data_IF_002833362841
#
_entry.id   IF_002833362841
#
_cell.length_a   1.000
_cell.length_b   1.000
_cell.length_c   1.000
_cell.angle_alpha   90.00
_cell.angle_beta   90.00
_cell.angle_gamma   90.00
#
_symmetry.space_group_name_H-M   'P 1'
#
loop_
_entity.id
_entity.type
_entity.pdbx_description
1 polymer ?
#
# COMPACT_ATOMS: atom_id res chain seq x y z
N UNK A 1 16.87 20.61 -18.52
CA UNK A 1 17.05 19.09 -17.83
C UNK A 1 17.08 17.62 -19.16
N UNK A 2 18.02 17.16 -19.68
CA UNK A 2 18.15 15.88 -20.85
C UNK A 2 18.38 14.70 -20.34
N UNK A 3 17.92 13.93 -20.51
CA UNK A 3 17.84 12.49 -20.23
C UNK A 3 18.93 11.78 -21.22
N UNK A 4 20.31 11.31 -20.76
CA UNK A 4 20.81 10.86 -20.94
C UNK A 4 21.77 9.95 -20.17
N UNK A 5 22.74 8.90 -20.69
CA UNK A 5 23.56 8.28 -19.95
C UNK A 5 24.90 9.18 -19.31
N UNK A 6 25.03 8.64 -17.96
CA UNK A 6 26.06 9.54 -17.80
C UNK A 6 27.18 8.98 -17.64
N UNK A 7 28.69 9.52 -17.39
CA UNK A 7 29.69 8.69 -17.59
C UNK A 7 29.86 7.96 -16.26
N UNK A 8 30.25 6.45 -16.13
CA UNK A 8 29.82 5.35 -15.27
C UNK A 8 28.83 5.28 -15.23
N UNK A 9 27.61 5.32 -15.96
CA UNK A 9 26.18 5.11 -15.49
C UNK A 9 26.08 3.90 -16.56
N UNK A 10 25.18 3.01 -16.49
CA UNK A 10 24.64 2.03 -17.36
C UNK A 10 23.08 2.51 -17.60
N UNK A 11 22.57 3.29 -17.43
CA UNK A 11 21.18 3.52 -17.24
C UNK A 11 20.99 5.50 -17.42
N UNK A 12 19.68 5.33 -18.54
CA UNK A 12 19.26 6.93 -18.66
C UNK A 12 18.87 7.86 -17.27
N UNK A 13 19.66 8.72 -16.81
CA UNK A 13 19.24 9.77 -16.25
C UNK A 13 18.48 11.32 -16.35
N UNK A 14 18.39 11.65 -15.60
CA UNK A 14 17.74 13.25 -15.71
C UNK A 14 18.97 13.97 -15.14
N UNK A 15 20.07 14.67 -16.19
CA UNK A 15 20.67 15.43 -15.83
C UNK A 15 20.65 17.17 -16.26
N UNK A 16 21.17 17.59 -15.53
CA UNK A 16 20.85 18.93 -15.34
C UNK A 16 22.02 19.47 -16.55
N UNK A 17 21.36 20.42 -17.76
CA UNK A 17 22.24 21.04 -18.56
C UNK A 17 23.56 21.70 -18.07
N UNK A 18 23.19 22.89 -17.09
CA UNK A 18 23.99 23.53 -16.79
C UNK A 18 24.94 23.36 -15.86
N UNK A 19 24.61 22.43 -14.84
CA UNK A 19 25.39 21.89 -13.76
C UNK A 19 26.16 20.55 -13.44
N UNK A 20 25.37 19.92 -14.52
CA UNK A 20 25.89 18.40 -15.07
C UNK A 20 25.36 17.74 -13.73
N UNK A 21 24.69 18.00 -12.78
CA UNK A 21 23.83 17.51 -11.78
C UNK A 21 23.10 16.03 -11.73
N UNK A 22 22.88 15.02 -11.69
CA UNK A 22 22.73 14.24 -11.89
C UNK A 22 20.96 13.40 -11.09
N UNK A 23 20.14 13.63 -11.32
CA UNK A 23 18.92 13.56 -10.44
C UNK A 23 18.69 12.03 -10.80
N UNK A 24 18.58 11.00 -9.42
CA UNK A 24 18.24 9.68 -9.33
C UNK A 24 16.84 9.83 -8.96
N UNK A 25 16.08 9.20 -10.01
CA UNK A 25 15.00 8.46 -9.48
C UNK A 25 14.95 6.97 -9.28
N UNK A 26 14.09 6.84 -7.86
CA UNK A 26 14.12 5.17 -6.73
C UNK A 26 12.71 4.84 -6.93
N UNK A 27 11.86 3.72 -6.95
CA UNK A 27 10.74 3.25 -6.87
C UNK A 27 10.16 3.77 -5.47
N UNK A 28 9.49 4.70 -5.88
CA UNK A 28 8.41 5.16 -4.28
C UNK A 28 7.67 4.00 -3.30
N UNK A 29 8.38 4.22 -2.03
CA UNK A 29 7.44 3.26 -1.51
C UNK A 29 6.03 3.70 -0.98
N UNK A 30 5.28 2.94 -0.59
CA UNK A 30 3.92 2.97 -0.21
C UNK A 30 4.13 2.34 1.35
N UNK A 31 3.42 2.88 2.39
CA UNK A 31 3.13 2.18 3.52
C UNK A 31 2.15 2.30 3.69
N UNK A 32 1.26 1.15 4.52
CA UNK A 32 -0.09 1.09 4.59
C UNK A 32 -0.51 -0.31 5.52
N UNK A 33 -1.88 -0.40 6.08
CA UNK A 33 -2.04 -0.82 6.99
C UNK A 33 -3.08 -1.48 6.64
N UNK A 34 -3.31 -2.82 7.58
CA UNK A 34 -4.57 -3.49 7.21
C UNK A 34 -5.04 -3.75 9.30
N UNK A 35 -6.10 -2.65 8.75
CA UNK A 35 -6.39 -2.71 10.01
C UNK A 35 -7.23 -3.44 10.98
N UNK A 36 -7.63 -3.89 11.52
CA UNK A 36 -8.66 -5.20 12.38
C UNK A 36 -8.69 -4.68 13.59
N UNK A 37 -10.50 -5.47 13.90
CA UNK A 37 -11.16 -5.08 14.71
C UNK A 37 -12.15 -6.49 14.70
N UNK A 38 -11.83 -7.46 15.68
CA UNK A 38 -12.18 -9.05 15.74
C UNK A 38 -12.15 -9.60 14.38
N UNK A 39 -12.98 -9.61 13.77
CA UNK A 39 -13.21 -10.68 12.61
C UNK A 39 -13.20 -9.44 11.61
N UNK A 40 -13.12 -8.47 11.22
CA UNK A 40 -13.03 -7.13 10.80
C UNK A 40 -12.31 -6.52 9.96
N UNK A 41 -11.96 -6.21 8.63
CA UNK A 41 -11.12 -5.05 8.47
C UNK A 41 -11.88 -3.73 8.43
N UNK A 42 -10.82 -2.98 8.31
CA UNK A 42 -11.71 -1.65 8.37
C UNK A 42 -10.76 -1.08 6.39
N UNK A 43 -11.96 -0.95 5.70
CA UNK A 43 -11.64 -0.36 4.65
C UNK A 43 -12.08 1.35 4.39
N UNK A 44 -11.28 2.23 3.11
CA UNK A 44 -11.71 3.70 3.13
C UNK A 44 -11.94 3.42 1.62
N UNK A 45 -12.94 4.09 1.61
CA UNK A 45 -13.99 4.19 -0.04
C UNK A 45 -13.39 5.49 -0.25
N UNK A 46 -12.52 5.52 -1.54
CA UNK A 46 -11.56 6.42 -2.05
C UNK A 46 -12.00 7.99 -2.17
N UNK A 47 -11.88 9.05 -1.93
CA UNK A 47 -12.01 10.50 -2.15
C UNK A 47 -11.07 10.92 -4.08
N UNK A 48 -9.91 9.94 -3.72
CA UNK A 48 -9.37 10.88 -4.86
C UNK A 48 -9.00 9.76 -6.23
N UNK A 49 -8.69 10.57 -7.72
CA UNK A 49 -8.14 9.70 -8.52
C UNK A 49 -6.39 9.29 -8.21
N UNK A 50 -5.95 8.12 -9.12
CA UNK A 50 -6.76 6.51 -9.83
C UNK A 50 -7.66 6.12 -8.31
N UNK A 51 -8.31 5.39 -9.12
CA UNK A 51 -9.75 4.88 -8.78
C UNK A 51 -10.86 5.60 -7.70
N UNK A 52 -11.07 6.59 -7.53
CA UNK A 52 -12.15 7.23 -7.48
C UNK A 52 -13.38 6.17 -6.99
N UNK A 53 -14.10 6.17 -5.74
CA UNK A 53 -15.01 5.45 -5.31
C UNK A 53 -14.95 4.18 -4.97
N UNK A 54 -13.62 3.50 -5.33
CA UNK A 54 -13.09 2.49 -5.45
C UNK A 54 -12.61 2.15 -3.29
N UNK A 55 -12.41 0.87 -2.70
CA UNK A 55 -12.34 0.44 -1.29
C UNK A 55 -10.84 0.08 -1.57
N UNK A 56 -9.82 0.30 -0.27
CA UNK A 56 -9.26 0.67 -0.30
C UNK A 56 -8.16 0.17 0.91
N UNK A 57 -7.05 -0.73 1.55
CA UNK A 57 -7.13 -0.22 3.07
C UNK A 57 -6.23 0.97 3.21
N UNK A 58 -6.41 1.38 3.95
CA UNK A 58 -5.46 2.71 4.22
C UNK A 58 -3.71 2.30 3.90
N UNK A 59 -3.51 3.54 2.99
CA UNK A 59 -2.20 3.57 2.54
C UNK A 59 -1.61 4.66 1.79
N UNK A 60 0.08 5.15 1.71
CA UNK A 60 0.08 6.10 1.04
C UNK A 60 1.71 6.17 1.16
N UNK A 61 1.93 7.11 0.40
CA UNK A 61 3.37 7.46 0.02
C UNK A 61 4.41 7.98 1.45
N UNK A 62 5.15 7.47 1.66
CA UNK A 62 6.05 7.16 2.94
C UNK A 62 7.14 9.14 2.64
N UNK A 63 6.70 9.79 3.63
CA UNK A 63 7.83 10.98 3.53
C UNK A 63 8.50 10.74 3.79
N UNK A 64 9.55 12.01 3.89
CA UNK A 64 11.01 12.46 4.67
C UNK A 64 11.00 12.56 5.85
N UNK A 65 11.97 12.17 6.52
CA UNK A 65 12.31 11.85 7.92
C UNK A 65 11.07 10.95 8.65
N UNK A 66 10.38 10.19 7.89
CA UNK A 66 9.56 9.00 8.99
C UNK A 66 10.19 7.40 8.49
N UNK A 67 9.57 6.86 9.77
CA UNK A 67 9.93 5.53 9.56
C UNK A 67 8.97 4.75 8.31
N UNK A 68 8.75 3.42 7.74
CA UNK A 68 7.27 2.71 7.33
C UNK A 68 6.59 2.57 8.44
N UNK A 69 6.81 2.19 10.00
CA UNK A 69 6.20 2.10 10.60
C UNK A 69 4.65 3.97 10.90
N UNK A 70 6.17 4.83 11.14
CA UNK A 70 5.28 6.10 11.04
C UNK A 70 4.30 6.63 10.08
N UNK A 71 5.20 5.82 8.85
CA UNK A 71 4.07 6.52 7.72
C UNK A 71 2.64 5.63 7.85
N UNK A 72 2.95 4.04 7.97
CA UNK A 72 1.40 3.17 7.82
C UNK A 72 0.95 3.62 8.71
N UNK A 73 1.15 4.33 10.05
CA UNK A 73 0.00 4.44 11.16
C UNK A 73 -0.03 6.57 11.12
N UNK A 74 0.61 7.03 10.06
CA UNK A 74 -0.06 8.02 9.20
C UNK A 74 -1.10 8.48 8.73
N UNK A 75 -0.62 7.51 7.08
CA UNK A 75 -1.98 6.85 6.48
C UNK A 75 -3.38 6.70 6.98
N UNK A 76 -3.31 6.05 8.11
CA UNK A 76 -4.53 5.40 8.51
C UNK A 76 -5.35 6.21 9.35
N UNK A 77 -4.50 7.25 9.87
CA UNK A 77 -5.03 8.27 10.85
C UNK A 77 -5.31 9.14 9.52
N UNK A 78 -4.75 9.63 8.56
CA UNK A 78 -5.10 10.89 7.56
C UNK A 78 -6.17 9.93 7.08
N UNK A 79 -6.37 8.93 6.40
CA UNK A 79 -7.42 8.89 5.27
C UNK A 79 -8.75 7.57 6.20
N UNK A 80 -8.89 7.27 7.72
CA UNK A 80 -10.02 7.23 8.61
C UNK A 80 -10.03 7.58 9.70
N UNK A 81 -9.39 8.41 10.11
CA UNK A 81 -9.36 9.07 11.57
C UNK A 81 -9.00 8.01 12.91
N UNK A 82 -8.47 7.19 11.96
CA UNK A 82 -8.26 5.55 12.83
C UNK A 82 -7.10 5.79 13.28
N UNK A 83 -7.00 4.82 14.82
CA UNK A 83 -5.86 5.03 15.47
C UNK A 83 -5.40 3.50 15.91
N UNK A 84 -3.96 3.39 15.80
CA UNK A 84 -3.79 1.48 15.60
C UNK A 84 -2.58 1.46 16.28
N UNK A 85 -2.52 -0.28 16.86
CA UNK A 85 -1.28 -0.73 17.07
C UNK A 85 -0.50 -1.76 15.96
N UNK A 86 0.27 -1.57 15.48
CA UNK A 86 1.18 -1.85 14.30
C UNK A 86 1.72 -3.09 14.90
N UNK A 87 1.39 -4.57 14.29
CA UNK A 87 1.95 -5.75 14.48
C UNK A 87 3.00 -6.19 14.07
N UNK A 88 3.13 -5.73 12.62
CA UNK A 88 4.47 -6.23 12.25
C UNK A 88 4.04 -6.15 10.43
N UNK A 89 5.29 -6.33 10.19
CA UNK A 89 5.15 -5.80 8.46
C UNK A 89 4.99 -7.27 8.37
N UNK A 90 3.79 -7.27 7.41
CA UNK A 90 2.99 -8.52 6.82
C UNK A 90 3.26 -8.80 5.39
N UNK A 91 3.55 -8.14 4.62
CA UNK A 91 3.94 -8.02 2.96
C UNK A 91 4.55 -6.84 2.48
N UNK A 92 5.42 -7.87 1.95
CA UNK A 92 5.77 -6.44 0.87
C UNK A 92 5.93 -6.77 -0.72
N UNK A 93 5.44 -5.87 -1.37
CA UNK A 93 5.06 -5.89 -2.79
C UNK A 93 5.61 -5.30 -3.46
N UNK A 94 6.45 -5.88 -4.86
CA UNK A 94 6.87 -4.78 -5.78
C UNK A 94 6.36 -4.90 -6.45
N UNK A 95 6.36 -3.44 -7.64
CA UNK A 95 5.39 -3.18 -8.88
C UNK A 95 6.30 -2.16 -9.54
N UNK A 96 6.91 -3.11 -10.26
CA UNK A 96 8.12 -2.64 -11.08
C UNK A 96 7.39 -1.64 -12.56
N UNK A 97 6.05 -2.37 -13.36
CA UNK A 97 5.24 -1.42 -13.89
C UNK A 97 5.03 0.04 -13.69
N UNK A 98 5.19 0.16 -12.47
CA UNK A 98 4.97 1.27 -11.77
C UNK A 98 5.76 2.59 -10.81
N UNK A 99 6.60 1.62 -10.77
CA UNK A 99 8.06 2.21 -9.86
C UNK A 99 7.82 2.12 -8.55
N UNK A 100 7.24 1.11 -7.80
CA UNK A 100 6.77 1.32 -6.46
C UNK A 100 6.56 0.22 -5.35
N UNK A 101 7.04 0.43 -4.62
CA UNK A 101 7.05 -0.85 -3.11
C UNK A 101 6.04 -0.62 -2.48
N UNK A 102 5.09 -1.80 -1.64
CA UNK A 102 4.54 -1.69 -1.00
C UNK A 102 4.89 -2.09 0.22
N UNK A 103 4.31 -1.80 1.41
CA UNK A 103 4.93 -2.38 2.52
C UNK A 103 3.62 -2.45 3.50
N UNK A 104 3.10 -3.30 3.38
CA UNK A 104 2.17 -3.63 4.15
C UNK A 104 1.85 -4.19 6.12
N UNK A 105 1.50 -3.01 6.58
CA UNK A 105 1.80 -3.61 8.01
C UNK A 105 0.21 -4.40 8.48
N UNK A 106 0.55 -5.02 9.42
CA UNK A 106 -0.70 -5.37 9.89
C UNK A 106 -1.26 -4.72 11.41
N UNK A 107 -1.98 -4.50 11.79
CA UNK A 107 -2.38 -3.46 12.80
C UNK A 107 -4.17 -3.87 13.48
N UNK A 108 -4.04 -3.58 14.54
CA UNK A 108 -5.48 -3.72 15.31
C UNK A 108 -5.58 -1.95 16.09
N UNK A 109 -6.92 -1.70 15.91
CA UNK A 109 -7.63 -1.01 16.06
C UNK A 109 -7.50 -0.74 17.27
N UNK A 110 -7.09 0.41 18.06
CA UNK A 110 -7.62 0.89 19.35
C UNK A 110 -8.46 0.69 19.88
N UNK A 111 -9.41 1.46 19.10
CA UNK A 111 -10.90 0.85 19.32
C UNK A 111 -12.08 1.65 18.33
N UNK A 112 -12.92 2.32 18.63
CA UNK A 112 -13.76 2.03 16.76
C UNK A 112 -14.16 3.68 16.72
N UNK A 113 -13.55 4.72 17.41
CA UNK A 113 -13.57 5.80 17.17
C UNK A 113 -12.99 6.41 15.50
N UNK A 114 -13.36 6.08 14.18
CA UNK A 114 -13.36 6.07 12.95
C UNK A 114 -14.01 7.08 12.22
N UNK A 115 -13.47 7.09 11.05
CA UNK A 115 -14.65 8.62 10.25
C UNK A 115 -13.42 8.47 8.82
N UNK A 116 -14.37 9.37 7.82
CA UNK A 116 -13.60 9.47 7.16
C UNK A 116 -13.10 10.88 7.11
N UNK A 117 -11.65 10.42 6.10
CA UNK A 117 -10.66 11.64 6.57
C UNK A 117 -10.77 12.45 5.46
N UNK A 118 -10.44 13.32 4.50
CA UNK A 118 -10.28 14.18 3.62
C UNK A 118 -10.18 14.14 1.97
N UNK A 119 -9.59 12.31 2.19
CA UNK A 119 -9.09 11.60 1.19
C UNK A 119 -9.63 9.93 1.00
N UNK A 120 -11.51 10.44 1.78
CA UNK A 120 -12.17 9.22 2.32
C UNK A 120 -13.54 9.73 1.77
N UNK A 121 -14.20 8.88 0.74
CA UNK A 121 -15.89 9.62 1.38
C UNK A 121 -16.52 8.35 2.37
N UNK A 122 -16.53 7.53 2.52
CA UNK A 122 -16.35 6.56 3.56
C UNK A 122 -15.38 5.71 4.21
N UNK A 123 -15.47 4.83 5.67
CA UNK A 123 -14.91 3.86 6.28
C UNK A 123 -15.96 3.06 6.70
N UNK A 124 -15.98 2.02 6.51
CA UNK A 124 -16.34 0.80 7.09
C UNK A 124 -15.17 -0.08 7.77
N UNK A 125 -15.83 -1.54 8.57
CA UNK A 125 -15.43 -2.82 9.04
C UNK A 125 -16.34 -3.47 8.12
N UNK A 126 -15.32 -4.46 7.48
CA UNK A 126 -16.03 -5.55 6.86
C UNK A 126 -15.93 -6.93 7.48
N UNK A 127 -16.54 -7.82 7.31
CA UNK A 127 -15.82 -9.43 7.56
C UNK A 127 -15.87 -9.77 6.40
N UNK A 128 -15.07 -10.98 6.37
CA UNK A 128 -15.16 -11.59 4.74
C UNK A 128 -15.51 -11.52 3.79
N UNK A 129 -17.19 -11.98 4.03
CA UNK A 129 -18.24 -12.26 3.18
C UNK A 129 -18.69 -11.29 2.52
N UNK A 130 -18.50 -9.85 3.79
CA UNK A 130 -19.15 -8.54 3.14
C UNK A 130 -17.96 -7.48 2.19
N UNK A 131 -17.28 -8.07 1.77
CA UNK A 131 -15.77 -7.22 1.20
C UNK A 131 -16.32 -7.39 0.04
N UNK A 132 -16.47 -5.80 -0.53
CA UNK A 132 -16.90 -5.81 -2.12
C UNK A 132 -15.75 -6.28 -2.81
N UNK A 133 -15.37 -7.08 -3.21
CA UNK A 133 -14.17 -8.04 -3.79
C UNK A 133 -13.86 -6.65 -5.44
N UNK A 134 -15.27 -6.97 -6.04
CA UNK A 134 -15.55 -6.49 -7.52
C UNK A 134 -14.75 -4.10 -7.16
N UNK A 135 -15.01 -3.51 -6.16
CA UNK A 135 -14.89 -2.65 -5.69
C UNK A 135 -13.68 -2.28 -4.94
N UNK A 136 -12.59 -3.55 -4.94
CA UNK A 136 -11.27 -2.85 -4.56
C UNK A 136 -10.02 -2.67 -5.73
N UNK A 137 -10.05 -1.22 -5.27
CA UNK A 137 -9.23 -0.40 -5.83
C UNK A 137 -7.82 -1.04 -6.73
N UNK A 138 -7.14 -1.91 -6.01
CA UNK A 138 -5.91 -2.41 -6.55
C UNK A 138 -5.74 -3.90 -5.90
N UNK A 139 -4.51 -4.21 -7.01
CA UNK A 139 -4.62 -6.18 -6.41
C UNK A 139 -3.64 -5.93 -5.38
N UNK A 140 -2.64 -4.74 -5.17
CA UNK A 140 -2.06 -4.99 -3.87
C UNK A 140 -3.04 -5.33 -2.79
N UNK A 141 -3.89 -4.37 -2.55
CA UNK A 141 -5.11 -4.45 -1.73
C UNK A 141 -5.71 -5.55 -1.75
N UNK A 142 -6.36 -6.43 -2.90
CA UNK A 142 -6.80 -7.49 -3.12
C UNK A 142 -6.17 -8.66 -2.72
N UNK A 143 -4.79 -8.62 -3.14
CA UNK A 143 -4.14 -9.70 -2.67
C UNK A 143 -3.69 -9.30 -1.24
N UNK A 144 -3.82 -8.43 -0.17
CA UNK A 144 -3.32 -8.71 1.48
C UNK A 144 -4.49 -8.87 2.37
N UNK A 145 -5.52 -8.65 1.47
CA UNK A 145 -6.87 -8.98 2.33
C UNK A 145 -7.14 -10.61 1.73
N UNK A 146 -6.75 -11.15 0.87
CA UNK A 146 -6.72 -12.78 0.08
C UNK A 146 -5.80 -13.50 1.08
N UNK A 147 -4.47 -12.78 1.44
CA UNK A 147 -3.71 -13.53 2.12
C UNK A 147 -3.74 -13.34 3.87
N UNK A 148 -4.30 -12.88 4.08
CA UNK A 148 -5.15 -12.16 5.64
C UNK A 148 -6.27 -13.13 5.81
N UNK A 149 -7.07 -13.63 5.17
CA UNK A 149 -8.22 -14.53 5.46
C UNK A 149 -7.49 -15.60 5.46
N UNK A 150 -7.10 -16.16 4.68
CA UNK A 150 -6.72 -17.32 4.70
C UNK A 150 -5.71 -17.63 5.88
N UNK A 151 -4.73 -17.06 5.85
CA UNK A 151 -4.02 -16.82 7.18
C UNK A 151 -4.87 -17.02 8.76
N UNK A 152 -5.72 -16.32 8.36
CA UNK A 152 -6.68 -15.90 9.66
C UNK A 152 -7.15 -17.77 10.22
N UNK A 153 -7.62 -18.09 9.12
CA UNK A 153 -7.95 -19.55 9.76
C UNK A 153 -7.11 -20.83 10.07
N UNK A 154 -5.70 -20.16 10.33
CA UNK A 154 -4.98 -20.63 10.96
C UNK A 154 -4.25 -20.07 12.44
N UNK A 155 -4.81 -18.80 12.35
CA UNK A 155 -4.02 -18.10 13.15
C UNK A 155 -2.83 -17.47 13.20
N UNK A 156 -1.83 -17.51 11.68
CA UNK A 156 -0.54 -18.09 11.71
C UNK A 156 -0.44 -16.80 10.13
N UNK A 157 0.40 -15.78 10.68
CA UNK A 157 0.53 -14.55 10.05
C UNK A 157 1.82 -14.46 9.26
N UNK A 158 2.30 -15.60 8.02
CA UNK A 158 4.17 -15.14 8.00
C UNK A 158 4.18 -14.11 7.17
N UNK A 159 5.34 -13.18 7.56
CA UNK A 159 5.69 -12.31 6.34
C UNK A 159 5.77 -12.88 4.74
N UNK A 160 5.69 -12.26 3.96
CA UNK A 160 5.49 -12.62 2.32
C UNK A 160 6.19 -11.16 1.65
N UNK A 161 6.99 -12.03 0.68
CA UNK A 161 7.27 -11.02 -0.50
C UNK A 161 7.46 -11.59 -1.54
N UNK A 162 6.18 -10.63 -2.26
CA UNK A 162 6.30 -10.96 -4.10
C UNK A 162 6.04 -10.07 -4.67
N UNK A 163 5.55 -10.64 -5.92
CA UNK A 163 5.76 -9.30 -7.37
C UNK A 163 4.10 -8.92 -7.44
N UNK A 164 3.75 -7.89 -8.06
CA UNK A 164 2.56 -7.70 -8.61
C UNK A 164 2.99 -7.44 -10.34
N UNK A 165 2.31 -8.70 -10.75
CA UNK A 165 2.74 -9.48 -12.28
C UNK A 165 2.11 -9.10 -13.23
N UNK A 166 1.63 -9.12 -14.49
CA UNK A 166 0.53 -8.82 -15.51
C UNK A 166 0.24 -10.26 -15.71
N UNK A 167 -0.82 -11.04 -15.72
CA UNK A 167 -1.74 -11.95 -15.63
C UNK A 167 -2.68 -11.79 -16.59
N UNK A 168 -2.23 -12.06 -17.99
CA UNK A 168 -3.89 -11.96 -18.70
C UNK A 168 -3.63 -10.33 -19.22
N UNK A 169 -5.13 -10.18 -19.42
CA UNK A 169 -5.61 -8.75 -18.96
C UNK A 169 -5.75 -7.97 -17.86
N UNK A 170 -5.26 -8.31 -16.74
CA UNK A 170 -5.01 -7.84 -15.39
C UNK A 170 -3.70 -8.16 -14.79
N UNK A 171 -3.65 -7.86 -13.52
CA UNK A 171 -2.33 -8.00 -12.56
C UNK A 171 -2.78 -9.00 -11.60
N UNK A 172 -1.48 -10.30 -11.08
CA UNK A 172 -1.77 -10.96 -9.95
C UNK A 172 -0.93 -10.54 -9.38
N UNK A 173 -0.97 -11.06 -8.23
CA UNK A 173 0.21 -11.47 -6.95
C UNK A 173 1.02 -13.09 -7.37
N UNK A 174 2.29 -12.31 -7.41
CA UNK A 174 3.20 -14.07 -7.65
C UNK A 174 4.08 -13.69 -6.15
N UNK A 175 3.63 -14.48 -5.21
CA UNK A 175 5.03 -15.14 -4.26
C UNK A 175 6.38 -15.42 -4.55
N UNK A 176 6.97 -14.63 -3.79
CA UNK A 176 8.85 -15.08 -3.74
C UNK A 176 8.88 -16.08 -2.41
N UNK A 177 9.79 -16.98 -2.88
CA UNK A 177 9.97 -18.20 -2.10
C UNK A 177 10.95 -17.33 -0.65
#
# INVERSE_FOLDING_TARGET
MTVKVPQGDDRPRHVCDSCNTIHYQNPKIVAGCLPTWGDRVLLCKRAIEPRYGFWTLPAGFMELNETTLEAAARETLEEANARVELQGLYALMNLPHVDQVYLMFRARLLDLDFSAGTESLDVRLYSEEEIPWDDIAFTTIRATLELYFEDRKSDTYPFRVGDIVRDGEGYGFLHRP
#
